data_IF_455728607041
#
_entry.id   IF_455728607041
#
_cell.length_a   1.000
_cell.length_b   1.000
_cell.length_c   1.000
_cell.angle_alpha   90.00
_cell.angle_beta   90.00
_cell.angle_gamma   90.00
#
_symmetry.space_group_name_H-M   'P 1'
#
loop_
_entity.id
_entity.type
_entity.pdbx_description
1 polymer ?
#
# COMPACT_ATOMS: atom_id res chain seq x y z
N UNK A 1 -59.25 -11.15 -4.92
CA UNK A 1 -57.28 -11.31 -4.90
C UNK A 1 -56.99 -11.36 -3.77
N UNK A 2 -56.28 -12.62 -3.45
CA UNK A 2 -55.68 -12.95 -2.19
C UNK A 2 -54.82 -12.22 -1.66
N UNK A 3 -55.10 -11.72 -0.39
CA UNK A 3 -54.32 -10.60 0.40
C UNK A 3 -52.61 -11.36 0.27
N UNK A 4 -52.15 -12.54 0.38
CA UNK A 4 -50.71 -13.07 0.79
C UNK A 4 -50.54 -12.31 -0.37
N UNK A 5 -50.83 -12.64 -1.95
CA UNK A 5 -50.09 -11.85 -3.21
C UNK A 5 -49.83 -11.02 -2.96
N UNK A 6 -50.17 -9.62 -2.12
CA UNK A 6 -49.70 -8.73 -2.15
C UNK A 6 -48.50 -8.62 -1.16
N UNK A 7 -49.09 -8.99 -0.01
CA UNK A 7 -47.91 -9.18 1.11
C UNK A 7 -46.65 -9.34 -0.07
N UNK A 8 -46.69 -11.08 -0.57
CA UNK A 8 -45.49 -10.94 -1.29
C UNK A 8 -45.03 -9.93 -2.26
N UNK A 9 -45.82 -9.03 -3.09
CA UNK A 9 -45.44 -8.62 -4.01
C UNK A 9 -44.55 -7.55 -3.05
N UNK A 10 -45.57 -6.65 -1.80
CA UNK A 10 -44.20 -6.02 -1.45
C UNK A 10 -43.10 -6.07 -1.46
N UNK A 11 -42.93 -7.70 -0.68
CA UNK A 11 -41.43 -7.70 0.06
C UNK A 11 -40.66 -8.24 -1.05
N UNK A 12 -41.00 -8.70 -2.27
CA UNK A 12 -39.94 -9.14 -3.38
C UNK A 12 -39.64 -7.49 -3.99
N UNK A 13 -40.89 -6.51 -3.91
CA UNK A 13 -40.56 -4.95 -4.43
C UNK A 13 -39.20 -4.61 -3.26
N UNK A 14 -39.46 -4.40 -2.19
CA UNK A 14 -38.71 -4.51 -0.88
C UNK A 14 -37.01 -4.82 -1.30
N UNK A 15 -36.81 -6.46 -1.55
CA UNK A 15 -35.70 -6.86 -0.98
C UNK A 15 -34.92 -6.98 -2.53
N UNK A 16 -35.72 -6.48 -3.68
CA UNK A 16 -34.91 -6.93 -5.38
C UNK A 16 -34.12 -5.75 -5.11
N UNK A 17 -34.02 -4.74 -4.91
CA UNK A 17 -32.78 -3.90 -5.00
C UNK A 17 -31.65 -3.90 -3.65
N UNK A 18 -32.36 -4.86 -3.02
CA UNK A 18 -31.52 -4.96 -2.25
C UNK A 18 -30.07 -6.29 -2.40
N UNK A 19 -31.13 -7.70 -3.01
CA UNK A 19 -30.10 -8.35 -4.04
C UNK A 19 -29.43 -7.98 -5.00
N UNK A 20 -30.01 -6.91 -5.98
CA UNK A 20 -29.23 -6.11 -6.88
C UNK A 20 -28.36 -5.52 -6.48
N UNK A 21 -27.91 -4.75 -5.52
CA UNK A 21 -26.97 -4.27 -4.80
C UNK A 21 -26.16 -4.86 -4.69
N UNK A 22 -26.51 -6.59 -3.73
CA UNK A 22 -25.11 -7.27 -3.25
C UNK A 22 -24.54 -7.85 -4.98
N UNK A 23 -25.82 -7.99 -5.90
CA UNK A 23 -24.92 -9.07 -6.93
C UNK A 23 -24.51 -8.23 -7.83
N UNK A 24 -24.42 -6.70 -8.05
CA UNK A 24 -23.28 -5.52 -8.74
C UNK A 24 -22.30 -5.56 -7.83
N UNK A 25 -22.12 -5.74 -6.32
CA UNK A 25 -21.48 -5.69 -5.91
C UNK A 25 -20.04 -7.31 -6.18
N UNK A 26 -20.93 -8.37 -5.91
CA UNK A 26 -20.33 -9.66 -5.87
C UNK A 26 -19.11 -9.19 -7.25
N UNK A 27 -19.92 -9.06 -8.51
CA UNK A 27 -19.55 -8.92 -10.07
C UNK A 27 -19.39 -8.06 -10.21
N UNK A 28 -19.02 -6.83 -9.88
CA UNK A 28 -18.70 -6.01 -10.11
C UNK A 28 -17.69 -5.18 -8.94
N UNK A 29 -17.05 -5.93 -8.71
CA UNK A 29 -16.29 -4.97 -7.14
C UNK A 29 -15.05 -3.91 -7.92
N UNK A 30 -15.34 -2.59 -7.83
CA UNK A 30 -14.63 -1.58 -8.50
C UNK A 30 -12.99 -2.06 -7.42
N UNK A 31 -11.89 -2.68 -7.83
CA UNK A 31 -10.77 -2.81 -7.67
C UNK A 31 -10.01 -1.66 -6.72
N UNK A 32 -9.76 -1.43 -5.88
CA UNK A 32 -9.59 0.01 -4.60
C UNK A 32 -9.29 0.71 -5.13
N UNK A 33 -9.30 1.70 -4.03
CA UNK A 33 -9.20 3.11 -4.21
C UNK A 33 -8.32 4.31 -5.29
N UNK A 34 -8.38 5.36 -5.39
CA UNK A 34 -7.29 6.23 -6.17
C UNK A 34 -6.13 6.50 -5.90
N UNK A 35 -5.37 5.17 -4.89
CA UNK A 35 -4.24 5.46 -4.87
C UNK A 35 -3.20 4.50 -5.95
N UNK A 36 -2.28 4.70 -6.31
CA UNK A 36 -0.94 4.45 -7.26
C UNK A 36 -0.23 3.42 -6.65
N UNK A 37 0.32 3.10 -5.07
CA UNK A 37 0.51 2.05 -4.75
C UNK A 37 -0.69 0.91 -4.10
N UNK A 38 -0.46 0.14 -3.68
CA UNK A 38 -1.34 -0.79 -3.45
C UNK A 38 -1.63 -0.59 -1.77
N UNK A 39 -2.38 0.17 -1.48
CA UNK A 39 -3.09 0.57 0.36
C UNK A 39 -2.92 -0.51 0.69
N UNK A 40 -1.71 -0.95 1.81
CA UNK A 40 -1.93 -2.25 2.81
C UNK A 40 -1.94 -1.60 4.23
N UNK A 41 -2.52 -2.33 5.29
CA UNK A 41 -2.70 -1.88 6.30
C UNK A 41 -2.19 -3.18 7.41
N UNK A 42 -1.25 -3.69 6.95
CA UNK A 42 -0.50 -4.96 7.82
C UNK A 42 0.54 -4.50 8.14
N UNK A 43 1.03 -5.11 10.22
CA UNK A 43 1.77 -4.75 10.68
C UNK A 43 2.48 -6.14 10.00
N UNK A 44 3.96 -5.13 9.52
CA UNK A 44 5.24 -5.69 8.93
C UNK A 44 6.75 -5.44 9.86
N UNK A 45 6.34 -4.74 10.70
CA UNK A 45 7.73 -4.28 11.40
C UNK A 45 7.68 -3.81 12.13
N UNK A 46 8.45 -3.89 13.57
CA UNK A 46 8.05 -3.12 14.61
C UNK A 46 8.04 -1.67 14.42
N UNK A 47 7.43 -0.79 15.62
CA UNK A 47 7.20 0.55 16.11
C UNK A 47 9.01 1.70 15.50
N UNK A 48 8.98 2.26 15.33
CA UNK A 48 10.24 3.04 14.68
C UNK A 48 10.09 4.50 14.10
N UNK A 49 10.96 4.95 13.08
CA UNK A 49 10.62 6.34 12.33
C UNK A 49 9.88 5.81 10.94
N UNK A 50 9.60 6.43 9.78
CA UNK A 50 9.10 6.14 8.32
C UNK A 50 10.38 5.16 7.86
N UNK A 51 9.86 4.44 7.11
CA UNK A 51 10.24 3.17 6.16
C UNK A 51 10.08 3.04 5.02
N UNK A 52 11.32 3.87 3.94
CA UNK A 52 10.77 2.45 2.65
C UNK A 52 11.61 1.23 2.99
N UNK A 53 11.04 0.26 2.55
CA UNK A 53 11.76 -0.75 2.89
C UNK A 53 11.85 -2.07 1.50
N UNK A 54 12.63 -1.74 1.28
CA UNK A 54 12.81 -3.20 0.13
C UNK A 54 12.68 -4.14 0.17
N UNK A 55 11.75 -5.19 -0.52
CA UNK A 55 11.64 -6.54 -0.31
C UNK A 55 11.57 -7.29 -1.36
N UNK A 56 12.31 -8.54 -1.74
CA UNK A 56 12.53 -9.69 -2.48
C UNK A 56 12.53 -10.54 -2.32
N UNK A 57 11.77 -11.73 -2.48
CA UNK A 57 11.50 -13.27 -1.36
C UNK A 57 12.95 -13.81 -2.10
N UNK A 58 13.70 -13.45 -3.57
CA UNK A 58 14.78 -14.22 -3.69
C UNK A 58 16.40 -13.58 -3.68
N UNK A 59 15.92 -12.13 -2.41
CA UNK A 59 17.09 -11.22 -2.61
C UNK A 59 17.98 -11.22 -4.15
N UNK A 60 17.17 -11.04 -5.23
CA UNK A 60 17.54 -11.23 -6.13
C UNK A 60 18.59 -9.57 -6.88
N UNK A 61 18.91 -9.26 -7.76
CA UNK A 61 19.17 -8.02 -8.87
C UNK A 61 17.94 -7.44 -8.41
N UNK A 62 16.35 -7.44 -8.56
CA UNK A 62 15.78 -6.66 -7.96
C UNK A 62 15.43 -6.07 -7.16
N UNK A 63 15.63 -6.47 -6.02
CA UNK A 63 16.50 -5.62 -4.90
C UNK A 63 17.17 -4.46 -4.22
N UNK A 64 18.41 -4.73 -5.37
CA UNK A 64 19.38 -3.58 -5.58
C UNK A 64 18.41 -2.62 -6.36
N UNK A 65 17.60 -2.59 -7.23
CA UNK A 65 16.92 -1.54 -7.71
C UNK A 65 15.84 -0.97 -7.35
N UNK A 66 15.15 -1.84 -6.36
CA UNK A 66 14.33 -1.45 -5.55
C UNK A 66 14.93 -0.58 -3.96
N UNK A 67 16.10 -0.83 -3.77
CA UNK A 67 16.93 0.15 -2.60
C UNK A 67 17.48 0.69 -3.52
N UNK A 68 17.69 1.19 -4.94
CA UNK A 68 18.16 2.70 -5.49
C UNK A 68 16.97 3.37 -5.37
N UNK A 69 15.76 3.06 -5.67
CA UNK A 69 14.50 3.34 -5.65
C UNK A 69 13.87 4.39 -4.59
N UNK A 70 14.07 3.08 -3.54
CA UNK A 70 14.17 4.14 -2.24
C UNK A 70 14.74 5.31 -1.92
N UNK A 71 16.13 4.69 -2.18
CA UNK A 71 17.19 6.37 -2.69
C UNK A 71 16.56 7.52 -2.94
N UNK A 72 16.24 7.25 -4.12
CA UNK A 72 16.19 8.40 -4.89
C UNK A 72 14.96 9.09 -4.42
N UNK A 73 14.14 8.06 -4.13
CA UNK A 73 12.28 8.74 -3.45
C UNK A 73 12.27 8.86 -2.25
N UNK A 74 12.96 8.64 -0.94
CA UNK A 74 13.36 9.54 -0.09
C UNK A 74 14.07 10.57 -0.04
N UNK A 75 15.03 11.02 -0.98
CA UNK A 75 15.95 12.25 -1.58
C UNK A 75 15.03 13.05 -1.80
N UNK A 76 14.09 12.93 -2.40
CA UNK A 76 13.13 13.71 -3.66
C UNK A 76 11.95 14.26 -2.68
N UNK A 77 11.86 13.39 -0.92
CA UNK A 77 10.59 14.31 -0.86
C UNK A 77 11.05 15.08 0.31
N UNK A 78 12.78 15.77 -0.06
CA UNK A 78 12.95 17.66 0.54
C UNK A 78 13.06 17.19 2.36
N UNK A 79 12.41 17.89 2.67
CA UNK A 79 12.60 18.14 4.41
C UNK A 79 11.88 16.95 4.91
N UNK A 80 10.91 16.36 4.24
CA UNK A 80 10.38 15.10 4.92
C UNK A 80 10.93 14.04 5.01
N UNK A 81 12.56 14.01 3.93
CA UNK A 81 13.62 12.83 4.09
C UNK A 81 14.06 12.36 5.18
N UNK A 82 14.41 13.34 6.01
CA UNK A 82 14.83 13.16 7.52
C UNK A 82 13.94 12.31 8.39
N UNK A 83 12.72 12.11 7.99
CA UNK A 83 11.83 11.19 9.18
C UNK A 83 11.68 9.81 8.30
N UNK A 84 12.42 9.60 7.34
CA UNK A 84 12.28 8.44 6.38
C UNK A 84 13.31 7.59 6.07
N UNK A 85 13.65 6.46 6.87
CA UNK A 85 15.15 5.63 7.16
C UNK A 85 14.77 4.89 6.02
N UNK A 86 16.13 3.97 5.31
CA UNK A 86 16.03 3.22 4.04
C UNK A 86 15.91 1.94 5.09
N UNK A 87 15.26 0.88 4.54
CA UNK A 87 15.19 -0.75 4.99
C UNK A 87 15.29 -1.64 4.21
N UNK A 88 15.64 -2.86 4.68
CA UNK A 88 15.36 -3.85 3.37
C UNK A 88 15.01 -5.02 4.58
N UNK A 89 13.91 -5.77 3.93
CA UNK A 89 13.93 -7.08 4.49
C UNK A 89 15.08 -8.68 3.61
N UNK A 90 16.10 -8.15 2.87
CA UNK A 90 16.89 -8.88 2.78
C UNK A 90 18.18 -8.27 3.37
N UNK A 91 19.28 -9.35 4.20
CA UNK A 91 20.19 -9.22 5.25
C UNK A 91 21.17 -7.95 3.80
N UNK A 92 21.23 -6.79 4.06
CA UNK A 92 22.49 -6.02 4.43
C UNK A 92 23.62 -5.54 5.12
N UNK A 93 24.76 -5.54 4.47
CA UNK A 93 25.82 -5.13 5.71
C UNK A 93 26.40 -3.30 5.09
N UNK A 94 25.12 -2.96 5.01
CA UNK A 94 25.00 -1.34 4.59
C UNK A 94 24.61 -0.76 6.36
N UNK A 95 25.10 0.22 6.75
CA UNK A 95 25.21 0.26 8.06
C UNK A 95 23.56 1.39 7.80
N UNK A 96 23.31 1.88 6.49
CA UNK A 96 22.53 2.95 6.23
C UNK A 96 21.01 2.43 5.96
N UNK A 97 20.82 1.03 6.01
CA UNK A 97 19.59 0.50 5.82
C UNK A 97 19.67 -0.62 6.62
N UNK A 98 18.40 -0.13 7.81
CA UNK A 98 17.71 -1.00 8.30
C UNK A 98 17.30 -2.60 7.70
N UNK A 99 17.85 -3.47 8.60
CA UNK A 99 17.38 -5.24 7.88
C UNK A 99 16.10 -4.94 9.04
N UNK A 100 14.89 -5.10 8.57
CA UNK A 100 13.85 -5.95 9.14
C UNK A 100 13.40 -7.33 8.73
N UNK A 101 13.32 -8.25 10.28
CA UNK A 101 13.70 -9.84 10.51
C UNK A 101 12.11 -10.24 9.62
N UNK A 102 11.45 -9.52 9.87
CA UNK A 102 9.89 -10.32 9.03
C UNK A 102 9.77 -10.14 7.90
N UNK A 103 8.88 -11.32 7.26
CA UNK A 103 9.04 -11.03 5.53
C UNK A 103 7.65 -10.29 5.19
N UNK A 104 8.33 -10.18 3.99
CA UNK A 104 7.41 -9.22 3.29
C UNK A 104 6.27 -10.45 2.23
N UNK A 105 4.91 -9.51 2.55
CA UNK A 105 4.18 -10.61 1.97
C UNK A 105 4.44 -10.48 0.44
N UNK A 106 5.06 -10.13 -0.61
CA UNK A 106 5.47 -9.73 -1.77
C UNK A 106 6.67 -8.78 -1.87
N UNK A 107 7.19 -9.06 -2.92
CA UNK A 107 8.51 -8.33 -3.58
C UNK A 107 8.33 -6.77 -3.94
N UNK A 108 8.65 -5.68 -3.88
CA UNK A 108 8.17 -4.71 -4.11
C UNK A 108 8.85 -3.42 -3.01
N UNK A 109 8.60 -2.42 -3.13
CA UNK A 109 9.35 -1.02 -2.49
C UNK A 109 7.82 -1.11 -1.17
N UNK A 110 8.08 -1.04 -0.21
CA UNK A 110 6.79 -0.27 1.11
C UNK A 110 6.96 0.87 1.41
N UNK A 111 6.30 1.65 1.81
CA UNK A 111 6.15 2.89 3.03
C UNK A 111 5.45 2.05 4.15
N UNK A 112 6.62 2.50 5.38
CA UNK A 112 6.12 1.64 6.56
C UNK A 112 6.15 2.72 7.46
N UNK A 113 5.00 2.78 8.21
CA UNK A 113 4.53 3.73 9.37
C UNK A 113 5.27 3.48 10.49
N UNK A 114 5.30 4.93 11.76
CA UNK A 114 5.99 4.67 12.84
C UNK A 114 5.40 3.60 13.68
N UNK A 115 3.99 3.30 13.42
CA UNK A 115 3.55 1.84 13.95
C UNK A 115 4.10 0.70 13.67
N UNK A 116 4.50 0.64 12.59
CA UNK A 116 5.49 -0.61 11.98
C UNK A 116 4.46 -1.05 10.90
N UNK A 117 3.36 -0.72 10.44
CA UNK A 117 2.24 -1.00 9.35
C UNK A 117 2.77 -0.33 8.16
N UNK A 118 2.79 -1.67 7.18
CA UNK A 118 2.90 -1.43 5.70
C UNK A 118 1.80 -0.65 5.08
N UNK A 119 1.45 0.25 4.76
CA UNK A 119 0.71 1.39 4.26
C UNK A 119 0.60 1.20 3.11
N UNK A 120 1.50 1.85 2.61
CA UNK A 120 1.61 1.01 0.75
C UNK A 120 3.03 0.44 0.17
N UNK A 121 2.47 -0.29 -0.87
CA UNK A 121 3.30 -1.07 -1.54
C UNK A 121 3.44 -0.70 -2.74
N UNK A 122 4.73 -0.50 -3.26
CA UNK A 122 5.01 -0.12 -5.04
C UNK A 122 5.48 -1.21 -6.31
N UNK A 123 5.09 -2.06 -6.71
CA UNK A 123 5.56 -3.17 -6.91
C UNK A 123 6.92 -2.86 -8.18
N UNK A 124 7.64 -3.63 -8.57
CA UNK A 124 9.21 -3.01 -9.87
C UNK A 124 8.23 -2.50 -10.94
N UNK A 125 7.10 -3.15 -10.87
CA UNK A 125 6.75 -2.64 -13.14
C UNK A 125 6.23 -1.13 -12.42
N UNK A 126 5.30 -0.97 -11.57
CA UNK A 126 5.12 0.75 -11.21
C UNK A 126 6.32 1.76 -10.97
N UNK A 127 7.44 1.19 -10.84
CA UNK A 127 8.82 1.57 -10.39
C UNK A 127 9.99 2.03 -11.67
N UNK A 128 9.35 1.23 -12.20
CA UNK A 128 10.18 0.67 -14.23
C UNK A 128 10.54 2.17 -14.72
N UNK A 129 9.21 3.30 -14.83
CA UNK A 129 9.31 4.56 -15.53
C UNK A 129 9.43 5.47 -14.61
N UNK A 130 9.79 6.59 -15.36
CA UNK A 130 9.45 8.05 -14.90
C UNK A 130 8.06 8.40 -14.18
N UNK A 131 7.28 7.56 -15.06
CA UNK A 131 5.99 8.78 -14.71
C UNK A 131 5.07 7.68 -13.19
N UNK A 132 6.05 6.28 -13.36
CA UNK A 132 5.49 5.64 -11.96
C UNK A 132 5.98 6.19 -10.95
N UNK A 133 7.54 6.53 -11.05
CA UNK A 133 8.44 6.65 -9.93
C UNK A 133 7.96 8.39 -9.28
N UNK A 134 7.36 9.28 -10.78
CA UNK A 134 6.68 10.62 -10.36
C UNK A 134 5.46 10.44 -9.06
N UNK A 135 4.56 9.18 -9.68
CA UNK A 135 4.03 9.47 -8.65
C UNK A 135 3.50 8.55 -7.64
N UNK A 136 4.66 7.64 -7.69
CA UNK A 136 4.95 7.33 -6.12
C UNK A 136 5.58 8.66 -5.07
N UNK A 137 6.41 9.08 -5.83
CA UNK A 137 7.01 10.46 -5.40
C UNK A 137 5.94 11.02 -4.23
N UNK A 138 5.01 11.39 -5.57
CA UNK A 138 3.91 12.32 -5.12
C UNK A 138 3.37 12.05 -3.57
N UNK A 139 2.60 10.33 -4.37
CA UNK A 139 1.73 9.79 -3.22
C UNK A 139 2.10 10.14 -1.88
N UNK A 140 3.61 9.30 -1.45
CA UNK A 140 4.09 9.57 -0.44
C UNK A 140 4.59 10.54 0.07
N UNK A 141 4.80 11.52 -0.66
CA UNK A 141 5.02 12.97 0.10
C UNK A 141 3.38 13.48 0.75
N UNK A 142 2.34 13.12 -0.23
CA UNK A 142 1.08 13.08 0.40
C UNK A 142 0.92 12.60 1.35
N UNK A 143 1.16 11.35 1.88
CA UNK A 143 0.93 10.73 3.18
C UNK A 143 1.31 11.06 4.27
N UNK A 144 2.59 11.77 4.15
CA UNK A 144 4.04 12.27 4.81
C UNK A 144 3.21 13.11 5.25
N UNK A 145 2.97 14.19 4.50
CA UNK A 145 2.28 15.72 4.63
C UNK A 145 1.05 15.76 5.44
N UNK A 146 0.19 14.77 5.37
CA UNK A 146 -1.31 14.74 5.65
C UNK A 146 -1.20 14.03 7.32
N UNK A 147 -0.23 13.33 7.60
CA UNK A 147 0.32 12.44 8.88
C UNK A 147 1.76 13.11 9.47
N UNK A 148 1.90 14.66 10.03
CA UNK A 148 2.94 15.31 10.57
C UNK A 148 3.06 14.75 11.67
N UNK A 149 1.80 14.58 12.89
CA UNK A 149 1.84 14.14 14.42
C UNK A 149 2.40 12.40 14.28
N UNK A 150 2.53 11.31 13.01
CA UNK A 150 3.29 10.42 12.99
C UNK A 150 4.59 10.49 12.88
N UNK A 151 5.81 10.38 13.64
CA UNK A 151 6.83 10.40 13.60
C UNK A 151 7.58 11.78 13.35
#
# INVERSE_FOLDING_TARGET
MKGRTVLIACFMLSLLPVLAAQAVWQWWRPVGGNSFGELLATPIAAPGPWRLAAADAACSEIHGKLLFAARQLRLAQGEASQRIVRASFCPSDNADIVYLPSHAPASGLYLIDPHGNAVLRYSKEQLSNDDGRRKALKEIGQVLKNNKALG
#
